data_IF_278428388001
#
_entry.id   IF_278428388001
#
_cell.length_a   1.000
_cell.length_b   1.000
_cell.length_c   1.000
_cell.angle_alpha   90.00
_cell.angle_beta   90.00
_cell.angle_gamma   90.00
#
_symmetry.space_group_name_H-M   'P 1'
#
loop_
_entity.id
_entity.type
_entity.pdbx_description
1 polymer ?
#
# COMPACT_ATOMS: atom_id res chain seq x y z
N UNK A 1 -22.02 35.33 -15.43
CA UNK A 1 -22.28 33.98 -15.63
C UNK A 1 -22.19 33.16 -14.42
N UNK A 2 -23.10 32.68 -13.83
CA UNK A 2 -23.34 32.01 -12.49
C UNK A 2 -22.74 30.48 -13.20
N UNK A 3 -21.45 29.38 -12.98
CA UNK A 3 -21.53 28.51 -13.07
C UNK A 3 -21.86 27.58 -12.13
N UNK A 4 -22.15 26.58 -12.89
CA UNK A 4 -22.88 25.26 -11.86
C UNK A 4 -22.03 24.20 -11.94
N UNK A 5 -21.57 23.17 -11.03
CA UNK A 5 -20.98 22.20 -11.02
C UNK A 5 -21.67 21.18 -10.68
N UNK A 6 -21.68 19.91 -10.56
CA UNK A 6 -22.07 18.41 -9.89
C UNK A 6 -21.27 18.31 -8.97
N UNK A 7 -21.04 18.46 -7.77
CA UNK A 7 -19.98 18.22 -6.78
C UNK A 7 -20.83 16.88 -5.71
N UNK A 8 -19.74 16.64 -5.27
CA UNK A 8 -20.47 15.56 -3.62
C UNK A 8 -19.69 16.42 -3.11
N UNK A 9 -20.51 16.69 -1.63
CA UNK A 9 -19.90 16.84 -0.55
C UNK A 9 -19.39 15.79 0.45
N UNK A 10 -18.08 16.28 1.21
CA UNK A 10 -17.52 15.10 2.04
C UNK A 10 -17.34 16.17 3.38
N UNK A 11 -18.68 15.45 4.19
CA UNK A 11 -18.84 15.85 5.76
C UNK A 11 -16.85 15.47 6.39
N UNK A 12 -16.53 16.87 7.09
CA UNK A 12 -15.08 16.19 7.43
C UNK A 12 -14.74 16.57 8.79
N UNK A 13 -13.71 16.87 9.48
CA UNK A 13 -12.91 17.67 10.62
C UNK A 13 -11.88 18.26 10.24
N UNK A 14 -11.23 18.62 11.39
CA UNK A 14 -10.32 19.85 10.99
C UNK A 14 -8.94 18.83 10.93
N UNK A 15 -8.84 17.38 11.73
CA UNK A 15 -7.97 16.59 11.19
C UNK A 15 -7.57 15.88 9.92
N UNK A 16 -8.94 15.69 9.06
CA UNK A 16 -8.81 14.65 8.05
C UNK A 16 -7.79 15.13 7.06
N UNK A 17 -7.40 16.27 6.40
CA UNK A 17 -6.46 16.60 5.60
C UNK A 17 -5.33 16.36 6.50
N UNK A 18 -4.39 16.06 7.23
CA UNK A 18 -3.87 15.42 8.05
C UNK A 18 -3.18 14.33 7.83
N UNK A 19 -4.41 13.41 8.40
CA UNK A 19 -4.93 12.15 8.31
C UNK A 19 -4.54 11.53 6.70
N UNK A 20 -5.07 12.17 6.53
CA UNK A 20 -5.01 11.86 4.02
C UNK A 20 -3.42 12.62 3.79
N UNK A 21 -3.06 13.29 4.47
CA UNK A 21 -1.69 13.88 4.33
C UNK A 21 -1.76 14.58 2.73
N UNK A 22 -2.98 15.13 2.70
CA UNK A 22 -3.57 16.44 1.48
C UNK A 22 -2.64 17.63 1.64
N UNK A 23 -1.94 18.05 0.80
CA UNK A 23 -1.15 19.51 0.60
C UNK A 23 -2.39 20.72 -0.08
N UNK A 24 -2.27 21.76 1.16
CA UNK A 24 -3.25 22.65 1.18
C UNK A 24 -2.69 23.72 0.46
N UNK A 25 -3.12 24.42 -0.37
CA UNK A 25 -3.03 26.08 -0.68
C UNK A 25 -4.15 26.73 0.20
N UNK A 26 -3.28 27.82 1.18
CA UNK A 26 -4.29 28.04 2.51
C UNK A 26 -4.58 27.17 3.21
N UNK A 27 -5.76 26.92 4.32
CA UNK A 27 -5.76 26.48 5.59
C UNK A 27 -6.41 25.29 5.75
N UNK A 28 -6.48 24.29 6.05
CA UNK A 28 -7.58 23.34 6.58
C UNK A 28 -8.40 23.69 7.78
N UNK A 29 -9.68 23.37 8.29
CA UNK A 29 -10.76 23.75 9.47
C UNK A 29 -9.85 23.49 10.23
N UNK A 30 -10.19 24.33 11.75
CA UNK A 30 -9.43 24.27 12.82
C UNK A 30 -10.74 24.08 14.00
N UNK A 31 -10.67 24.00 15.05
CA UNK A 31 -11.51 23.16 16.12
C UNK A 31 -12.58 25.05 16.02
N UNK A 32 -12.02 26.03 16.24
CA UNK A 32 -13.02 26.92 16.35
C UNK A 32 -13.89 26.80 15.38
N UNK A 33 -13.47 26.65 13.77
CA UNK A 33 -14.14 26.55 12.71
C UNK A 33 -15.65 25.52 12.93
N UNK A 34 -15.05 23.90 13.37
CA UNK A 34 -16.12 23.37 14.16
C UNK A 34 -16.88 23.40 15.01
N UNK A 35 -16.77 24.50 16.09
CA UNK A 35 -17.45 24.72 17.56
C UNK A 35 -18.45 25.84 17.11
N UNK A 36 -17.78 26.57 16.33
CA UNK A 36 -18.72 27.96 15.54
C UNK A 36 -19.71 27.69 14.55
N UNK A 37 -19.90 26.25 13.96
CA UNK A 37 -20.33 25.81 12.90
C UNK A 37 -20.15 26.82 11.53
N UNK A 38 -18.88 27.22 11.30
CA UNK A 38 -18.77 28.22 10.34
C UNK A 38 -19.07 27.66 9.15
N UNK A 39 -19.09 28.45 8.12
CA UNK A 39 -19.50 27.87 6.37
C UNK A 39 -18.02 28.13 6.12
N UNK A 40 -17.22 26.99 6.25
CA UNK A 40 -16.32 27.36 5.67
C UNK A 40 -16.18 26.05 3.90
N UNK A 41 -15.16 26.13 3.68
CA UNK A 41 -15.03 24.86 2.44
C UNK A 41 -13.96 24.84 2.09
N UNK A 42 -13.25 23.72 1.78
CA UNK A 42 -11.77 23.12 0.84
C UNK A 42 -12.13 22.69 0.02
N UNK A 43 -11.69 23.26 -1.27
CA UNK A 43 -12.20 22.26 -2.83
C UNK A 43 -10.71 22.04 -3.26
N UNK A 44 -11.27 20.58 -3.89
CA UNK A 44 -10.04 20.40 -5.13
C UNK A 44 -9.66 21.75 -6.07
N UNK A 45 -8.50 21.20 -6.45
CA UNK A 45 -7.68 22.24 -7.56
C UNK A 45 -8.61 22.10 -8.95
N UNK A 46 -8.37 21.46 -9.21
CA UNK A 46 -9.41 21.03 -10.27
C UNK A 46 -10.89 21.90 -10.82
N UNK A 47 -11.62 21.84 -9.16
CA UNK A 47 -12.77 22.28 -9.13
C UNK A 47 -12.22 23.86 -8.90
N UNK A 48 -11.26 24.62 -8.45
CA UNK A 48 -10.92 25.50 -8.29
C UNK A 48 -10.90 26.52 -10.07
N UNK A 49 -10.28 25.71 -10.94
CA UNK A 49 -9.97 25.94 -12.11
C UNK A 49 -11.41 26.16 -12.78
N UNK A 50 -12.32 25.06 -12.68
CA UNK A 50 -13.45 24.63 -13.27
C UNK A 50 -14.73 26.16 -12.93
N UNK A 51 -14.65 27.13 -11.56
CA UNK A 51 -15.16 27.85 -11.14
C UNK A 51 -14.47 28.99 -11.58
N UNK A 52 -13.16 29.28 -10.99
CA UNK A 52 -13.04 30.56 -11.05
C UNK A 52 -11.99 30.70 -11.74
N UNK A 53 -11.70 29.81 -13.21
CA UNK A 53 -10.75 29.89 -13.93
C UNK A 53 -9.58 30.24 -13.25
N UNK A 54 -8.94 29.66 -12.09
CA UNK A 54 -7.63 30.18 -11.40
C UNK A 54 -7.19 28.86 -10.30
N UNK A 55 -6.55 28.27 -9.78
CA UNK A 55 -6.22 27.01 -8.91
C UNK A 55 -6.07 28.00 -7.70
N UNK A 56 -5.94 29.32 -7.62
CA UNK A 56 -5.82 30.22 -5.92
C UNK A 56 -7.23 30.83 -5.87
N UNK A 57 -8.23 29.60 -5.44
CA UNK A 57 -9.48 30.66 -5.46
C UNK A 57 -9.74 30.44 -3.98
N UNK A 58 -8.75 30.65 -2.73
CA UNK A 58 -8.82 31.39 -1.32
C UNK A 58 -9.49 32.62 -0.75
N UNK A 59 -10.66 32.30 -0.16
CA UNK A 59 -11.41 33.93 0.07
C UNK A 59 -12.12 33.73 -1.00
N UNK A 60 -12.28 33.42 -2.03
CA UNK A 60 -13.72 33.30 -2.59
C UNK A 60 -15.34 32.53 -2.17
N UNK A 61 -16.26 32.93 -2.22
CA UNK A 61 -17.00 31.88 -1.95
C UNK A 61 -17.80 31.00 -2.44
N UNK A 62 -18.42 30.15 -2.47
CA UNK A 62 -19.30 29.05 -3.63
C UNK A 62 -20.59 29.07 -3.15
N UNK A 63 -21.84 28.77 -3.37
CA UNK A 63 -23.05 27.96 -3.06
C UNK A 63 -23.16 26.79 -2.95
N UNK A 64 -23.31 26.15 -1.41
CA UNK A 64 -23.57 24.84 -2.01
C UNK A 64 -25.09 24.18 -1.15
N UNK A 65 -25.79 23.82 -1.89
CA UNK A 65 -27.55 23.56 -0.99
C UNK A 65 -27.97 24.95 -0.89
N UNK A 66 -27.86 25.67 -1.43
CA UNK A 66 -28.76 27.40 -1.38
C UNK A 66 -27.62 27.69 0.36
N UNK A 67 -26.51 27.38 0.67
CA UNK A 67 -25.99 27.89 1.50
C UNK A 67 -24.71 28.48 1.28
N UNK A 68 -23.97 29.55 1.56
CA UNK A 68 -23.07 30.43 0.91
C UNK A 68 -21.75 29.83 1.55
N UNK A 69 -20.79 29.13 1.35
CA UNK A 69 -19.35 28.95 2.09
C UNK A 69 -18.26 29.76 1.34
N UNK A 70 -17.42 30.07 2.42
CA UNK A 70 -15.90 30.68 2.52
C UNK A 70 -14.89 29.77 2.00
N UNK A 71 -14.04 29.70 0.39
CA UNK A 71 -13.08 28.88 0.95
C UNK A 71 -11.83 29.25 1.64
N UNK A 72 -11.50 28.48 2.59
CA UNK A 72 -10.26 28.57 3.14
C UNK A 72 -9.03 27.94 2.76
N UNK A 73 -9.39 26.74 2.26
CA UNK A 73 -8.34 26.26 1.59
C UNK A 73 -8.51 25.16 0.40
N UNK A 74 -7.01 24.95 -0.50
CA UNK A 74 -7.31 24.15 -1.95
C UNK A 74 -6.45 23.03 -1.34
N UNK A 75 -7.41 21.93 -2.14
CA UNK A 75 -6.23 20.69 -2.28
C UNK A 75 -5.85 20.34 -3.42
N UNK A 76 -4.22 20.51 -3.27
CA UNK A 76 -3.51 20.57 -4.54
C UNK A 76 -3.20 19.06 -4.88
N UNK A 77 -4.41 18.65 -5.72
CA UNK A 77 -3.83 17.21 -6.52
C UNK A 77 -2.87 16.79 -7.44
N UNK A 78 -1.74 15.96 -6.72
CA UNK A 78 -0.85 15.66 -7.32
C UNK A 78 -0.92 14.58 -8.69
N UNK A 79 -1.09 15.16 -9.55
CA UNK A 79 -1.53 14.72 -11.16
C UNK A 79 -0.50 13.45 -11.63
N UNK A 80 -0.70 12.24 -10.59
CA UNK A 80 0.09 11.19 -10.44
C UNK A 80 -1.12 10.08 -11.32
N UNK A 81 -0.13 9.37 -11.87
CA UNK A 81 -1.13 8.61 -13.15
C UNK A 81 -1.46 7.31 -12.26
N UNK A 82 -1.35 7.11 -10.68
CA UNK A 82 -2.30 6.54 -9.92
C UNK A 82 -3.23 7.41 -9.30
N UNK A 83 -3.24 8.54 -9.31
CA UNK A 83 -4.50 9.22 -8.79
C UNK A 83 -5.47 9.22 -9.64
N UNK A 84 -4.66 9.43 -11.27
CA UNK A 84 -5.91 9.95 -12.23
C UNK A 84 -6.64 8.43 -12.64
N UNK A 85 -6.03 7.27 -12.17
CA UNK A 85 -6.50 6.00 -12.52
C UNK A 85 -7.53 5.61 -11.92
N UNK A 86 -7.56 6.10 -10.51
CA UNK A 86 -8.29 5.87 -9.00
C UNK A 86 -9.17 6.94 -8.88
N UNK A 87 -9.33 7.96 -9.84
CA UNK A 87 -10.18 9.28 -9.63
C UNK A 87 -11.74 8.43 -9.89
N UNK A 88 -12.70 8.66 -9.44
CA UNK A 88 -14.25 8.52 -10.13
C UNK A 88 -14.67 9.71 -10.62
N UNK A 89 -14.08 10.71 -11.10
CA UNK A 89 -14.15 11.24 -11.67
C UNK A 89 -14.76 12.65 -10.91
N UNK A 90 -15.36 12.89 -10.20
CA UNK A 90 -16.54 13.62 -9.18
C UNK A 90 -15.71 14.54 -8.56
N UNK A 91 -16.02 15.88 -8.39
CA UNK A 91 -15.22 17.28 -8.16
C UNK A 91 -15.96 17.10 -6.52
N UNK A 92 -14.92 16.77 -5.27
CA UNK A 92 -15.53 17.04 -3.87
C UNK A 92 -15.31 18.16 -3.56
N UNK A 93 -16.30 18.93 -3.04
CA UNK A 93 -16.23 19.98 -1.63
C UNK A 93 -15.96 19.50 -0.27
N UNK A 94 -15.10 19.74 -0.23
CA UNK A 94 -15.11 19.45 1.73
C UNK A 94 -15.87 20.51 2.62
N UNK A 95 -16.43 19.77 3.92
CA UNK A 95 -16.90 21.11 4.78
C UNK A 95 -17.41 20.71 5.79
N UNK A 96 -17.17 21.40 7.32
CA UNK A 96 -17.47 21.07 8.28
C UNK A 96 -18.59 20.23 8.74
N UNK A 97 -18.45 19.01 9.06
CA UNK A 97 -19.55 17.95 9.19
C UNK A 97 -20.65 18.68 10.22
N UNK A 98 -20.13 19.68 11.66
CA UNK A 98 -20.54 20.47 12.37
C UNK A 98 -21.63 21.49 11.94
N UNK A 99 -21.68 22.10 10.65
CA UNK A 99 -21.97 22.89 9.63
C UNK A 99 -23.11 22.48 8.59
N UNK A 100 -23.55 21.32 8.85
CA UNK A 100 -24.26 20.82 7.59
C UNK A 100 -25.31 20.29 7.83
N UNK A 101 -26.74 20.98 7.66
CA UNK A 101 -27.86 20.36 7.71
C UNK A 101 -28.49 19.28 7.68
N UNK A 102 -27.95 18.58 6.32
CA UNK A 102 -28.77 17.95 5.46
C UNK A 102 -27.69 16.59 5.46
N UNK A 103 -28.21 15.62 6.82
CA UNK A 103 -27.67 14.19 6.40
C UNK A 103 -28.57 12.69 5.62
N UNK A 104 -28.96 13.09 4.47
CA UNK A 104 -29.46 12.32 3.96
C UNK A 104 -28.88 10.90 3.09
N UNK A 105 -28.50 9.96 3.41
CA UNK A 105 -28.00 9.00 2.89
C UNK A 105 -26.02 9.15 2.76
N UNK A 106 -25.84 9.47 3.79
CA UNK A 106 -24.34 9.33 4.08
C UNK A 106 -23.79 8.17 4.22
N UNK A 107 -22.23 8.04 4.05
CA UNK A 107 -21.60 6.99 4.08
C UNK A 107 -20.56 7.76 5.80
N UNK A 108 -20.18 7.20 6.41
CA UNK A 108 -19.48 7.70 7.37
C UNK A 108 -18.64 6.45 7.37
N UNK A 109 -17.07 7.52 7.51
CA UNK A 109 -16.01 7.06 7.83
C UNK A 109 -15.36 7.95 9.21
N UNK A 110 -15.21 7.00 10.18
CA UNK A 110 -14.63 7.29 11.27
C UNK A 110 -13.46 6.67 11.75
N UNK A 111 -12.39 7.68 11.55
CA UNK A 111 -10.76 7.17 11.45
C UNK A 111 -10.06 7.49 13.40
N UNK A 112 -10.11 6.27 13.63
CA UNK A 112 -9.15 6.06 14.84
C UNK A 112 -7.78 6.38 14.98
N UNK A 113 -7.51 7.26 15.16
CA UNK A 113 -5.66 7.25 15.37
C UNK A 113 -5.34 7.34 16.51
N UNK A 114 -5.36 5.71 16.70
CA UNK A 114 -4.84 4.93 17.70
C UNK A 114 -3.66 3.29 17.25
N UNK A 115 -2.33 3.32 17.57
CA UNK A 115 -2.15 2.17 17.70
C UNK A 115 -2.94 0.50 18.40
N UNK A 116 -3.43 1.51 19.15
CA UNK A 116 -4.21 0.00 19.67
C UNK A 116 -5.49 -0.50 19.30
N UNK A 117 -5.30 -1.83 19.35
CA UNK A 117 -6.79 -2.18 17.94
C UNK A 117 -8.31 -1.54 18.49
N UNK A 118 -8.84 -1.08 17.49
CA UNK A 118 -10.10 -0.71 17.84
C UNK A 118 -10.87 -1.47 18.17
N UNK A 119 -10.98 -1.82 19.77
CA UNK A 119 -11.79 -2.44 20.59
C UNK A 119 -13.45 -2.68 20.60
N UNK A 120 -13.74 -3.91 20.17
CA UNK A 120 -14.72 -4.27 20.14
C UNK A 120 -16.06 -3.45 21.09
N UNK A 121 -15.40 -3.38 22.38
CA UNK A 121 -15.81 -2.21 23.55
C UNK A 121 -16.65 -1.18 22.70
N UNK A 122 -15.34 -0.16 21.87
CA UNK A 122 -15.36 1.12 21.62
C UNK A 122 -16.74 1.36 20.62
N UNK A 123 -16.95 0.07 19.46
CA UNK A 123 -17.93 -0.14 18.83
C UNK A 123 -19.08 -0.03 19.53
N UNK A 124 -19.52 -0.98 20.76
CA UNK A 124 -20.22 -0.70 21.66
C UNK A 124 -20.35 0.13 22.14
N UNK A 125 -20.09 0.73 23.10
CA UNK A 125 -20.24 2.13 23.48
C UNK A 125 -20.71 3.45 22.76
N UNK A 126 -20.28 3.30 21.40
CA UNK A 126 -20.55 3.79 20.33
C UNK A 126 -21.65 3.79 19.39
N UNK A 127 -22.58 2.48 19.99
CA UNK A 127 -23.93 2.29 19.24
C UNK A 127 -23.49 2.23 18.12
N UNK A 128 -22.27 1.46 17.43
CA UNK A 128 -21.62 1.22 15.96
C UNK A 128 -21.75 -0.10 15.55
N UNK A 129 -22.83 -0.98 16.07
CA UNK A 129 -22.66 -2.50 16.03
C UNK A 129 -23.10 -2.66 14.81
N UNK A 130 -23.91 -1.87 13.96
CA UNK A 130 -24.89 -2.12 12.57
C UNK A 130 -23.32 -1.81 11.36
N UNK A 131 -22.11 -0.89 11.73
CA UNK A 131 -21.50 -0.81 10.79
C UNK A 131 -20.42 -1.79 11.00
N UNK A 132 -19.40 -1.69 9.64
CA UNK A 132 -18.84 -2.86 9.44
C UNK A 132 -17.34 -1.98 9.89
N UNK A 133 -16.35 -2.34 10.63
CA UNK A 133 -15.36 -1.72 11.03
C UNK A 133 -14.34 -2.27 10.11
N UNK A 134 -13.41 -1.21 9.50
CA UNK A 134 -12.01 -1.61 8.54
C UNK A 134 -10.92 -1.06 8.87
N UNK A 135 -10.01 -1.97 9.64
CA UNK A 135 -8.65 -2.33 10.39
C UNK A 135 -8.10 -1.69 8.97
N UNK A 136 -7.68 -0.36 8.47
CA UNK A 136 -6.67 -0.15 7.64
C UNK A 136 -5.06 -0.60 8.01
N UNK A 137 -4.73 -0.93 9.33
CA UNK A 137 -3.73 -1.40 9.35
C UNK A 137 -3.25 -2.74 8.53
N UNK A 138 -4.92 -3.77 9.10
CA UNK A 138 -4.11 -4.90 8.62
C UNK A 138 -4.74 -4.87 6.60
N UNK A 139 -5.68 -4.02 6.11
CA UNK A 139 -5.55 -3.83 4.98
C UNK A 139 -3.67 -3.23 4.40
N UNK A 140 -3.09 -2.53 5.00
CA UNK A 140 -1.99 -1.91 4.63
C UNK A 140 -1.07 -3.19 4.67
N UNK A 141 -1.24 -4.42 5.61
CA UNK A 141 -0.21 -5.50 5.51
C UNK A 141 -0.70 -6.53 4.18
N UNK A 142 -1.91 -6.73 4.09
CA UNK A 142 -2.20 -7.21 3.09
C UNK A 142 -1.89 -6.39 1.63
N UNK A 143 -1.51 -5.53 1.57
CA UNK A 143 -1.30 -4.43 0.26
C UNK A 143 0.35 -4.93 0.32
N UNK A 144 1.22 -5.11 1.56
CA UNK A 144 2.29 -5.36 1.71
C UNK A 144 2.53 -6.87 1.06
N UNK A 145 1.99 -7.61 1.55
CA UNK A 145 2.01 -8.85 0.81
C UNK A 145 2.13 -9.02 -0.77
N UNK A 146 1.71 -7.99 -1.67
CA UNK A 146 1.93 -7.79 -2.66
C UNK A 146 3.39 -7.81 -3.40
N UNK A 147 4.04 -6.75 -2.21
CA UNK A 147 5.29 -6.29 -2.34
C UNK A 147 6.06 -7.96 -1.88
N UNK A 148 5.83 -8.68 -1.64
CA UNK A 148 6.70 -10.23 -0.90
C UNK A 148 6.06 -11.31 -1.88
N UNK A 149 4.89 -11.24 -2.83
CA UNK A 149 4.51 -12.09 -3.70
C UNK A 149 5.61 -11.28 -4.82
N UNK A 150 5.75 -10.42 -5.30
CA UNK A 150 6.75 -9.50 -6.86
C UNK A 150 7.60 -10.69 -5.93
N UNK A 151 8.14 -10.30 -4.66
CA UNK A 151 9.96 -10.54 -4.59
C UNK A 151 10.29 -12.19 -4.66
N UNK A 152 9.14 -13.17 -4.26
CA UNK A 152 8.74 -14.82 -4.22
C UNK A 152 8.96 -15.33 -5.78
N UNK A 153 8.43 -14.31 -6.61
CA UNK A 153 8.70 -14.50 -8.32
C UNK A 153 9.82 -14.12 -8.59
N UNK A 154 10.01 -13.17 -8.66
CA UNK A 154 11.55 -12.46 -8.94
C UNK A 154 12.97 -13.50 -8.86
N UNK A 155 12.82 -13.99 -7.31
CA UNK A 155 13.41 -14.66 -6.54
C UNK A 155 13.59 -15.81 -6.82
N UNK A 156 12.47 -17.24 -7.48
CA UNK A 156 12.13 -18.13 -8.36
C UNK A 156 12.50 -18.20 -9.15
N UNK A 157 12.57 -16.98 -9.99
CA UNK A 157 13.32 -16.44 -11.31
C UNK A 157 14.61 -16.53 -11.24
N UNK A 158 15.45 -16.05 -10.19
CA UNK A 158 16.89 -16.03 -10.04
C UNK A 158 17.03 -17.12 -10.03
N UNK A 159 16.55 -17.84 -9.29
CA UNK A 159 16.92 -19.44 -8.23
C UNK A 159 16.79 -20.28 -9.93
N UNK A 160 16.33 -20.01 -10.61
CA UNK A 160 15.77 -20.96 -12.00
C UNK A 160 17.14 -20.75 -12.99
N UNK A 161 17.91 -19.70 -12.97
CA UNK A 161 18.83 -18.81 -13.85
C UNK A 161 19.90 -19.07 -13.49
N UNK A 162 20.53 -19.14 -12.10
CA UNK A 162 21.12 -19.44 -10.79
C UNK A 162 21.42 -20.82 -11.28
N UNK A 163 20.45 -22.04 -10.77
CA UNK A 163 20.49 -23.32 -11.26
C UNK A 163 20.89 -23.88 -12.68
N UNK A 164 20.47 -23.05 -13.85
CA UNK A 164 20.89 -23.30 -14.45
C UNK A 164 22.35 -22.82 -15.32
N UNK A 165 22.96 -21.85 -14.60
CA UNK A 165 24.21 -21.42 -15.23
C UNK A 165 25.33 -22.08 -14.15
N UNK A 166 24.66 -22.95 -12.77
CA UNK A 166 25.29 -23.67 -11.83
C UNK A 166 25.74 -25.10 -12.47
N UNK A 167 24.46 -25.63 -13.38
CA UNK A 167 24.43 -26.52 -13.98
C UNK A 167 25.57 -26.77 -15.05
N UNK A 168 25.66 -25.64 -15.86
CA UNK A 168 26.28 -25.60 -17.32
C UNK A 168 27.91 -25.28 -16.74
N UNK A 169 28.11 -24.94 -15.19
CA UNK A 169 29.64 -24.64 -14.64
C UNK A 169 30.04 -26.09 -14.50
N UNK A 170 29.23 -26.72 -13.50
CA UNK A 170 29.34 -27.97 -13.04
C UNK A 170 29.22 -28.97 -14.00
N UNK A 171 28.74 -29.24 -14.89
CA UNK A 171 28.95 -30.07 -16.15
C UNK A 171 30.10 -29.56 -17.20
N UNK A 172 30.39 -28.84 -17.02
CA UNK A 172 31.84 -28.62 -17.49
C UNK A 172 33.10 -28.69 -16.78
N UNK A 173 33.02 -28.26 -15.52
CA UNK A 173 34.16 -29.22 -14.79
C UNK A 173 33.90 -30.41 -14.32
N UNK A 174 32.96 -31.24 -14.54
CA UNK A 174 33.15 -32.55 -14.03
C UNK A 174 33.70 -33.19 -15.19
N UNK A 175 33.68 -32.84 -16.87
CA UNK A 175 33.94 -33.39 -17.69
C UNK A 175 35.58 -32.77 -17.48
N UNK A 176 35.88 -32.12 -16.96
CA UNK A 176 37.37 -31.86 -17.65
C UNK A 176 38.12 -32.37 -16.59
N UNK A 177 37.33 -32.80 -15.34
CA UNK A 177 38.38 -33.52 -14.43
C UNK A 177 38.52 -35.49 -14.43
N UNK A 178 36.84 -35.33 -15.27
CA UNK A 178 37.13 -36.95 -15.71
C UNK A 178 37.77 -37.38 -16.81
N UNK A 179 38.28 -36.26 -18.00
CA UNK A 179 38.78 -36.48 -18.74
C UNK A 179 40.33 -36.97 -18.41
N UNK A 180 41.07 -35.88 -17.40
CA UNK A 180 41.98 -35.65 -16.31
C UNK A 180 42.44 -36.73 -15.84
N UNK A 181 40.89 -37.25 -15.23
CA UNK A 181 41.33 -38.86 -14.50
C UNK A 181 41.10 -40.04 -15.13
N UNK A 182 40.96 -39.72 -16.48
CA UNK A 182 41.16 -41.15 -17.18
C UNK A 182 42.73 -41.06 -17.69
N UNK A 183 43.59 -40.18 -17.93
CA UNK A 183 44.68 -40.13 -18.26
C UNK A 183 45.79 -40.82 -16.61
N UNK A 184 45.10 -40.02 -15.36
CA UNK A 184 45.74 -40.12 -14.58
C UNK A 184 45.17 -40.77 -13.41
N UNK A 185 45.83 -41.34 -12.36
CA UNK A 185 45.73 -41.83 -11.55
C UNK A 185 44.67 -40.48 -10.17
N UNK A 186 44.01 -41.00 -9.01
CA UNK A 186 43.18 -39.87 -8.46
C UNK A 186 44.28 -38.55 -8.12
N UNK A 187 45.79 -39.51 -7.63
CA UNK A 187 46.39 -38.43 -6.46
C UNK A 187 47.10 -37.49 -7.64
N UNK A 188 47.33 -37.84 -8.49
CA UNK A 188 48.47 -37.48 -9.63
C UNK A 188 47.13 -36.34 -10.29
N UNK A 189 45.99 -36.59 -10.74
CA UNK A 189 44.89 -35.43 -11.17
C UNK A 189 44.69 -34.93 -10.05
N UNK A 190 44.44 -34.85 -8.94
CA UNK A 190 44.45 -33.54 -7.75
C UNK A 190 45.52 -32.79 -7.46
N UNK A 191 46.98 -33.42 -7.90
CA UNK A 191 48.16 -32.33 -8.01
C UNK A 191 48.31 -31.52 -9.34
N UNK A 192 47.74 -32.12 -10.66
CA UNK A 192 47.78 -31.98 -12.16
C UNK A 192 46.61 -30.84 -12.05
N UNK A 193 45.41 -30.55 -11.58
CA UNK A 193 44.32 -29.52 -11.80
C UNK A 193 43.76 -29.24 -10.13
N UNK A 194 44.64 -28.77 -9.20
CA UNK A 194 43.68 -28.39 -8.05
C UNK A 194 42.68 -27.58 -8.15
N UNK A 195 42.94 -26.46 -8.88
CA UNK A 195 41.90 -25.32 -8.68
C UNK A 195 40.88 -25.39 -9.71
N UNK A 196 40.61 -26.81 -10.54
CA UNK A 196 38.83 -27.23 -11.31
C UNK A 196 38.73 -27.77 -10.01
N UNK A 197 39.47 -28.77 -9.21
CA UNK A 197 38.23 -29.00 -8.08
C UNK A 197 37.90 -28.48 -7.06
N UNK A 198 38.90 -27.36 -6.57
CA UNK A 198 38.49 -26.10 -5.48
C UNK A 198 37.03 -25.56 -6.48
N UNK A 199 37.44 -24.97 -7.59
CA UNK A 199 36.40 -24.18 -8.47
C UNK A 199 35.15 -25.04 -8.38
N UNK A 200 35.22 -26.37 -8.64
CA UNK A 200 33.77 -27.13 -8.24
C UNK A 200 32.98 -27.61 -6.80
N UNK A 201 34.35 -27.72 -5.75
CA UNK A 201 33.59 -27.09 -4.36
C UNK A 201 32.88 -25.54 -3.88
N UNK A 202 33.72 -24.85 -4.44
CA UNK A 202 32.89 -23.20 -4.22
C UNK A 202 31.66 -23.26 -5.11
N UNK A 203 31.75 -24.01 -6.04
CA UNK A 203 30.19 -23.46 -6.99
C UNK A 203 29.48 -24.67 -6.60
N UNK A 204 29.94 -25.82 -6.59
CA UNK A 204 28.64 -26.53 -5.53
C UNK A 204 27.91 -25.95 -4.47
N UNK A 205 28.93 -25.31 -3.46
CA UNK A 205 28.19 -24.83 -2.47
C UNK A 205 27.59 -23.39 -2.42
N UNK A 206 28.80 -23.02 -2.79
CA UNK A 206 28.97 -21.42 -2.75
C UNK A 206 27.30 -20.57 -3.44
N UNK A 207 27.08 -21.26 -4.46
CA UNK A 207 25.83 -20.78 -4.87
C UNK A 207 24.73 -21.08 -4.40
N UNK A 208 24.08 -22.22 -3.51
CA UNK A 208 23.38 -22.55 -2.50
C UNK A 208 23.20 -21.79 -1.26
N UNK A 209 24.56 -21.36 -1.01
CA UNK A 209 24.61 -20.89 0.38
C UNK A 209 24.25 -19.46 0.62
N UNK A 210 24.62 -18.76 -1.19
CA UNK A 210 24.29 -17.40 -1.14
C UNK A 210 23.15 -16.95 -1.22
N UNK A 211 22.07 -18.01 -2.12
CA UNK A 211 20.79 -17.87 -2.41
C UNK A 211 20.05 -18.05 -1.33
N UNK A 212 20.71 -18.60 -0.44
CA UNK A 212 19.81 -19.18 0.86
C UNK A 212 19.79 -17.57 1.80
N UNK A 213 21.34 -16.97 1.92
CA UNK A 213 21.52 -15.85 2.53
C UNK A 213 20.35 -14.87 2.32
N UNK A 214 20.39 -14.88 0.76
CA UNK A 214 19.54 -13.19 0.31
C UNK A 214 17.87 -13.45 0.50
N UNK A 215 17.87 -15.08 0.36
CA UNK A 215 16.08 -15.24 1.44
C UNK A 215 15.86 -15.01 2.49
N UNK A 216 16.62 -15.05 3.22
CA UNK A 216 16.83 -15.24 4.38
C UNK A 216 17.08 -13.37 5.23
N UNK A 217 17.74 -12.11 4.45
CA UNK A 217 17.67 -11.07 4.08
C UNK A 217 16.45 -10.48 4.00
N UNK A 218 15.94 -11.09 3.46
CA UNK A 218 14.53 -10.47 2.52
C UNK A 218 13.34 -10.29 3.78
N UNK A 219 13.62 -10.72 4.52
CA UNK A 219 12.67 -11.27 5.77
C UNK A 219 11.39 -10.82 5.12
N UNK A 220 11.10 -12.04 4.35
CA UNK A 220 9.89 -12.72 3.63
C UNK A 220 9.04 -13.25 4.91
N UNK A 221 7.51 -12.73 4.73
CA UNK A 221 7.05 -12.71 5.73
C UNK A 221 5.19 -12.41 4.44
N UNK A 222 4.83 -13.44 5.09
CA UNK A 222 2.94 -13.43 4.39
C UNK A 222 1.87 -12.91 5.30
N UNK A 223 1.48 -12.16 5.74
CA UNK A 223 0.24 -11.92 6.27
C UNK A 223 -0.80 -12.62 5.89
N UNK A 224 -1.53 -13.06 6.71
CA UNK A 224 -2.58 -13.69 6.40
C UNK A 224 -4.03 -13.23 7.70
N UNK A 225 -5.13 -12.51 7.03
CA UNK A 225 -6.19 -12.17 7.83
C UNK A 225 -6.78 -13.32 8.70
N UNK A 226 -7.07 -13.08 9.89
CA UNK A 226 -7.14 -14.26 11.07
C UNK A 226 -8.31 -14.37 10.66
N UNK A 227 -9.21 -13.45 10.15
CA UNK A 227 -10.79 -14.34 9.31
C UNK A 227 -10.68 -15.70 8.64
N UNK A 228 -9.63 -15.96 7.93
CA UNK A 228 -9.26 -16.78 7.14
C UNK A 228 -8.13 -17.44 8.11
N UNK A 229 -8.00 -17.82 8.90
CA UNK A 229 -7.64 -18.80 9.80
C UNK A 229 -8.44 -19.57 10.77
N UNK A 230 -8.59 -20.75 10.39
CA UNK A 230 -9.80 -22.01 11.48
C UNK A 230 -8.59 -21.83 13.20
N UNK A 231 -9.70 -21.69 13.90
CA UNK A 231 -9.22 -20.98 15.13
C UNK A 231 -8.60 -22.75 15.65
N UNK A 232 -9.08 -23.77 15.17
CA UNK A 232 -8.46 -24.88 16.26
C UNK A 232 -7.42 -25.68 15.50
N UNK A 233 -7.71 -25.58 14.13
CA UNK A 233 -6.59 -26.22 13.54
C UNK A 233 -5.98 -25.69 12.11
N UNK A 234 -4.93 -25.10 12.30
CA UNK A 234 -4.29 -24.36 10.57
C UNK A 234 -4.40 -25.51 9.42
N UNK A 235 -4.80 -26.84 9.68
CA UNK A 235 -4.55 -27.79 8.75
C UNK A 235 -5.96 -28.11 8.18
N UNK A 236 -6.64 -28.07 8.81
CA UNK A 236 -8.32 -27.74 8.58
C UNK A 236 -8.94 -28.16 7.08
N UNK A 237 -8.51 -28.63 6.30
CA UNK A 237 -9.24 -28.52 5.15
C UNK A 237 -10.44 -28.25 4.56
N UNK A 238 -11.05 -28.82 5.49
CA UNK A 238 -12.88 -28.61 5.17
C UNK A 238 -13.12 -27.21 5.75
N UNK A 239 -12.52 -26.32 6.60
CA UNK A 239 -12.54 -24.34 6.67
C UNK A 239 -12.27 -24.11 5.33
N UNK A 240 -11.60 -24.59 4.12
CA UNK A 240 -10.94 -23.94 3.07
C UNK A 240 -11.89 -24.12 2.21
N UNK A 241 -12.58 -24.98 2.05
CA UNK A 241 -13.75 -25.61 1.04
C UNK A 241 -14.43 -25.06 0.98
N UNK A 242 -15.48 -24.38 2.15
CA UNK A 242 -16.20 -23.69 2.20
C UNK A 242 -16.34 -22.23 2.00
#
# INVERSE_FOLDING_TARGET
>A
SVKAETVLPVLTNESYFEIYNHKLIGKGFTKENMENKDKVAVIESSLALKLFFNTNAVGKTITLNDEVYTICGIINEDENIINSLSSDGKQRVYVPYSGYKEYKNCEVNIIAYDNKSFSAPLIEQMNLTQYHPTNFSEKAKVIKNFEHIIFLILFIALCFLALRLWYRICKKLIKDIKENLSENYILNSLKSIPIKYVLLAITAFGIPVVLLIIFFLSDFSIFIISKYIPYDNIFDVSYYLN
#
